data_IF_541258644121
#
_entry.id   IF_541258644121
#
_cell.length_a   1.000
_cell.length_b   1.000
_cell.length_c   1.000
_cell.angle_alpha   90.00
_cell.angle_beta   90.00
_cell.angle_gamma   90.00
#
_symmetry.space_group_name_H-M   'P 1'
#
loop_
_entity.id
_entity.type
_entity.pdbx_description
1 polymer ?
#
# COMPACT_ATOMS: atom_id res chain seq x y z
N UNK A 1 -17.78 -62.49 -7.53
CA UNK A 1 -16.84 -61.86 -7.10
C UNK A 1 -17.70 -60.11 -6.27
N UNK A 2 -17.63 -60.17 -5.12
CA UNK A 2 -17.71 -58.93 -4.12
C UNK A 2 -17.01 -58.06 -4.22
N UNK A 3 -17.01 -56.62 -4.66
CA UNK A 3 -16.56 -55.37 -4.50
C UNK A 3 -16.64 -55.15 -2.95
N UNK A 4 -15.41 -55.33 -2.59
CA UNK A 4 -15.02 -54.99 -1.37
C UNK A 4 -15.49 -53.25 -0.63
N UNK A 5 -16.23 -52.39 -0.28
CA UNK A 5 -16.30 -51.01 -0.24
C UNK A 5 -15.09 -50.42 0.70
N UNK A 6 -14.20 -49.71 -0.21
CA UNK A 6 -13.01 -49.18 0.97
C UNK A 6 -13.83 -48.27 1.88
N UNK A 7 -14.24 -48.22 3.28
CA UNK A 7 -14.42 -47.02 4.44
C UNK A 7 -13.64 -45.79 4.08
N UNK A 8 -13.62 -44.34 3.49
CA UNK A 8 -13.04 -43.80 3.32
C UNK A 8 -12.85 -42.71 5.00
N UNK A 9 -12.15 -42.92 5.52
CA UNK A 9 -11.25 -42.72 7.50
C UNK A 9 -11.48 -40.85 6.48
N UNK A 10 -12.11 -40.46 7.18
CA UNK A 10 -12.66 -38.86 7.44
C UNK A 10 -11.06 -37.97 8.32
N UNK A 11 -10.09 -37.41 7.41
CA UNK A 11 -8.93 -36.87 8.23
C UNK A 11 -9.35 -35.69 9.13
N UNK A 12 -9.04 -36.07 10.19
CA UNK A 12 -9.40 -34.77 11.41
C UNK A 12 -8.45 -33.96 11.37
N UNK A 13 -9.33 -32.50 10.75
CA UNK A 13 -8.87 -31.44 10.38
C UNK A 13 -8.47 -30.31 11.44
N UNK A 14 -6.92 -30.99 11.53
CA UNK A 14 -6.21 -30.04 13.20
C UNK A 14 -6.18 -27.91 12.66
N UNK A 15 -7.58 -27.84 13.17
CA UNK A 15 -7.67 -26.34 13.70
C UNK A 15 -6.36 -25.74 14.10
N UNK A 16 -5.90 -24.90 13.79
CA UNK A 16 -4.49 -23.73 14.18
C UNK A 16 -5.33 -22.60 14.41
N UNK A 17 -5.51 -22.21 15.64
CA UNK A 17 -5.91 -20.70 16.53
C UNK A 17 -4.23 -20.35 16.39
N UNK A 18 -4.25 -19.23 15.88
CA UNK A 18 -3.51 -18.37 15.11
C UNK A 18 -4.36 -16.79 16.28
N UNK A 19 -3.57 -16.14 17.29
CA UNK A 19 -3.89 -14.69 17.49
C UNK A 19 -3.93 -14.30 16.86
N UNK A 20 -4.91 -13.59 15.80
CA UNK A 20 -5.30 -12.61 14.93
C UNK A 20 -4.61 -11.27 15.66
N UNK A 21 -3.97 -10.58 14.19
CA UNK A 21 -3.60 -9.11 15.30
C UNK A 21 -5.34 -8.12 15.14
N UNK A 22 -5.26 -7.34 16.72
CA UNK A 22 -7.09 -7.16 16.79
C UNK A 22 -6.55 -5.39 16.81
N UNK A 23 -5.47 -4.86 16.06
CA UNK A 23 -5.36 -3.77 15.35
C UNK A 23 -4.84 -3.30 13.99
N UNK A 24 -6.52 -3.85 13.89
CA UNK A 24 -6.77 -3.57 12.11
C UNK A 24 -7.15 -1.83 11.99
N UNK A 25 -6.29 -1.44 11.22
CA UNK A 25 -6.48 -0.07 10.84
C UNK A 25 -7.55 0.09 9.76
N UNK A 26 -9.08 0.88 10.28
CA UNK A 26 -9.98 1.15 10.54
C UNK A 26 -9.18 1.90 9.35
N UNK A 27 -9.67 2.50 8.05
CA UNK A 27 -9.41 3.40 7.30
C UNK A 27 -11.32 4.01 6.80
N UNK A 28 -10.77 5.28 7.71
CA UNK A 28 -11.76 6.25 6.88
C UNK A 28 -12.19 6.72 5.40
N UNK A 29 -12.92 5.91 5.36
CA UNK A 29 -13.53 6.46 3.70
C UNK A 29 -14.56 7.43 3.33
N UNK A 30 -14.42 8.23 2.17
CA UNK A 30 -15.86 8.84 1.81
C UNK A 30 -16.59 8.36 1.40
N UNK A 31 -17.74 9.45 1.79
CA UNK A 31 -18.78 9.03 1.01
C UNK A 31 -18.39 8.78 -0.75
N UNK A 32 -19.25 8.06 -1.54
CA UNK A 32 -18.63 7.77 -3.01
C UNK A 32 -18.57 9.52 -3.98
N UNK A 33 -19.39 10.34 -3.23
CA UNK A 33 -20.14 11.25 -3.66
C UNK A 33 -19.14 12.40 -3.24
N UNK A 34 -18.40 12.69 -2.08
CA UNK A 34 -17.07 13.06 -1.81
C UNK A 34 -15.88 12.87 -2.35
N UNK A 35 -15.58 11.39 -2.70
CA UNK A 35 -14.81 11.02 -3.30
C UNK A 35 -14.07 11.90 -4.09
N UNK A 36 -15.63 11.41 -5.28
CA UNK A 36 -15.25 12.46 -6.33
C UNK A 36 -15.11 14.07 -6.48
N UNK A 37 -16.05 14.28 -5.52
CA UNK A 37 -15.47 16.15 -5.67
C UNK A 37 -14.11 16.31 -4.83
N UNK A 38 -13.47 15.46 -3.87
CA UNK A 38 -11.89 15.53 -3.66
C UNK A 38 -11.29 15.19 -5.03
N UNK A 39 -11.34 14.14 -5.35
CA UNK A 39 -10.43 13.34 -6.94
C UNK A 39 -10.67 14.90 -7.57
N UNK A 40 -11.73 15.59 -8.07
CA UNK A 40 -12.19 16.79 -9.00
C UNK A 40 -11.14 17.54 -9.00
N UNK A 41 -11.42 18.23 -7.19
CA UNK A 41 -10.49 19.15 -6.73
C UNK A 41 -8.66 19.02 -6.87
N UNK A 42 -8.64 17.95 -6.41
CA UNK A 42 -7.49 17.25 -6.49
C UNK A 42 -6.79 17.66 -7.62
N UNK A 43 -7.40 17.02 -9.08
CA UNK A 43 -6.35 17.18 -10.59
C UNK A 43 -6.61 18.78 -10.68
N UNK A 44 -7.56 19.53 -9.99
CA UNK A 44 -6.68 21.08 -10.31
C UNK A 44 -5.43 21.20 -9.11
N UNK A 45 -5.22 20.84 -8.30
CA UNK A 45 -4.68 21.25 -7.61
C UNK A 45 -3.15 20.23 -7.95
N UNK A 46 -3.17 19.27 -8.69
CA UNK A 46 -1.92 18.68 -8.96
C UNK A 46 -1.48 18.92 -10.62
N UNK A 47 -2.01 19.86 -11.06
CA UNK A 47 -1.57 20.64 -12.32
C UNK A 47 -0.09 20.99 -11.92
N UNK A 48 1.19 20.93 -13.39
CA UNK A 48 2.29 21.20 -13.39
C UNK A 48 2.93 22.17 -12.21
N UNK A 49 2.16 23.57 -12.08
CA UNK A 49 2.26 24.33 -11.61
C UNK A 49 2.80 24.17 -10.21
N UNK A 50 2.01 23.00 -9.63
CA UNK A 50 1.88 22.84 -8.04
C UNK A 50 2.85 22.18 -7.71
N UNK A 51 3.36 21.36 -8.40
CA UNK A 51 4.09 19.89 -7.91
C UNK A 51 5.24 20.77 -7.38
N UNK A 52 5.72 21.29 -6.92
CA UNK A 52 6.76 21.84 -6.10
C UNK A 52 5.93 22.16 -4.87
N UNK A 53 4.96 21.78 -5.06
CA UNK A 53 4.02 21.99 -3.38
C UNK A 53 3.26 21.00 -2.99
N UNK A 54 3.78 19.66 -3.64
CA UNK A 54 3.44 18.09 -3.22
C UNK A 54 4.33 17.05 -2.95
N UNK A 55 4.24 16.52 -1.70
CA UNK A 55 4.97 15.04 -1.19
C UNK A 55 4.05 14.23 -2.36
N UNK A 56 5.27 13.38 -3.04
CA UNK A 56 5.06 11.90 -3.70
C UNK A 56 5.76 10.76 -2.97
N UNK A 57 4.78 9.86 -3.24
CA UNK A 57 5.34 8.93 -2.99
C UNK A 57 5.31 8.36 -1.32
N UNK A 58 5.22 7.42 -0.85
CA UNK A 58 5.16 6.83 0.24
C UNK A 58 5.87 7.43 1.64
N UNK A 59 7.41 7.11 0.84
CA UNK A 59 8.68 7.10 1.76
C UNK A 59 8.62 8.66 2.30
N UNK A 60 8.45 9.48 0.88
CA UNK A 60 8.44 10.59 0.89
C UNK A 60 7.62 11.61 2.01
N UNK A 61 6.27 10.99 1.79
CA UNK A 61 5.39 11.14 2.59
C UNK A 61 5.33 11.04 4.29
N UNK A 62 5.67 9.79 4.13
CA UNK A 62 6.23 9.32 5.62
C UNK A 62 7.29 10.46 6.39
N UNK A 63 8.30 10.24 5.78
CA UNK A 63 9.15 11.42 5.87
C UNK A 63 9.18 12.92 5.97
N UNK A 64 7.90 13.46 5.57
CA UNK A 64 7.54 14.66 5.36
C UNK A 64 6.78 14.73 6.85
N UNK A 65 5.71 13.83 6.79
CA UNK A 65 4.97 13.41 8.18
C UNK A 65 5.77 13.96 9.25
N UNK A 66 6.40 12.61 9.77
CA UNK A 66 7.78 12.88 10.46
C UNK A 66 8.60 14.17 10.66
N UNK A 67 8.83 15.01 10.08
CA UNK A 67 9.42 16.06 9.95
C UNK A 67 7.94 17.63 10.22
N UNK A 68 7.05 17.37 10.31
CA UNK A 68 5.77 18.11 10.62
C UNK A 68 5.65 19.22 9.35
N UNK A 69 5.61 18.51 8.14
CA UNK A 69 5.86 19.52 7.18
C UNK A 69 4.52 19.29 5.66
N UNK A 70 3.60 18.53 6.36
CA UNK A 70 2.45 17.98 5.71
C UNK A 70 1.30 18.74 6.26
N UNK A 71 0.37 19.21 5.58
CA UNK A 71 -1.12 19.29 6.00
C UNK A 71 -2.46 18.28 6.21
N UNK A 72 -2.27 17.33 5.03
CA UNK A 72 -2.93 16.84 4.43
C UNK A 72 -2.05 15.47 3.40
N UNK A 73 -3.10 14.56 3.49
CA UNK A 73 -2.59 13.29 3.20
C UNK A 73 -3.23 11.98 2.57
N UNK A 74 -3.16 12.02 1.32
CA UNK A 74 -4.13 11.30 0.21
C UNK A 74 -3.43 9.94 -0.03
N UNK A 75 -4.52 8.79 0.15
CA UNK A 75 -4.06 7.26 -0.06
C UNK A 75 -4.86 6.49 -1.17
N UNK A 76 -4.23 6.23 -1.89
CA UNK A 76 -4.88 5.31 -3.02
C UNK A 76 -4.86 3.63 -1.87
N UNK A 77 -6.10 3.01 -1.83
CA UNK A 77 -6.20 2.06 -0.74
C UNK A 77 -6.02 0.81 -1.70
N UNK A 78 -7.17 1.09 -3.10
CA UNK A 78 -8.02 -0.33 -3.46
C UNK A 78 -7.19 -1.43 -4.23
N UNK A 79 -5.93 -0.81 -4.75
CA UNK A 79 -4.85 -1.84 -4.94
C UNK A 79 -3.71 -2.15 -4.16
N UNK A 80 -3.63 -1.12 -3.37
CA UNK A 80 -2.15 -0.95 -2.42
C UNK A 80 -2.67 -2.25 -1.18
N UNK A 81 -0.95 -3.00 -1.03
CA UNK A 81 -0.90 -4.08 0.08
C UNK A 81 -0.95 -3.28 1.16
N UNK A 82 -2.15 -3.34 2.08
CA UNK A 82 -2.34 -3.24 3.18
C UNK A 82 -1.00 -3.00 4.31
N UNK A 83 -0.27 -3.84 3.79
CA UNK A 83 1.47 -3.21 5.12
C UNK A 83 2.51 -2.54 4.80
N UNK A 84 1.86 -1.78 3.34
CA UNK A 84 2.60 -0.48 3.14
C UNK A 84 1.71 0.39 3.29
N UNK A 85 0.44 0.74 3.68
CA UNK A 85 -0.47 1.91 4.03
C UNK A 85 -0.77 1.61 5.63
N UNK A 86 -1.13 0.59 6.70
CA UNK A 86 -1.73 0.89 7.44
C UNK A 86 -0.96 1.30 8.56
N UNK A 87 0.23 1.87 8.15
CA UNK A 87 0.94 2.60 9.63
C UNK A 87 0.47 3.91 9.29
N UNK A 88 -0.20 4.24 8.07
CA UNK A 88 -0.76 5.80 7.78
C UNK A 88 -1.33 6.46 8.76
N UNK A 89 -2.62 5.90 9.37
CA UNK A 89 -3.77 6.06 10.30
C UNK A 89 -3.10 6.86 11.37
N UNK A 90 -2.19 5.63 11.80
CA UNK A 90 -1.26 5.86 12.72
C UNK A 90 -0.31 6.74 13.33
N UNK A 91 0.78 7.46 12.09
CA UNK A 91 1.30 8.07 11.96
C UNK A 91 0.66 9.67 12.06
N UNK A 92 -0.24 9.86 11.21
CA UNK A 92 -1.15 10.80 10.95
C UNK A 92 -1.89 11.55 12.34
N UNK A 93 -2.49 10.08 12.79
CA UNK A 93 -3.11 10.69 14.02
C UNK A 93 -1.90 11.00 15.06
N UNK A 94 -0.77 10.91 15.40
CA UNK A 94 0.75 11.27 15.93
C UNK A 94 1.03 12.54 15.70
N UNK A 95 0.60 12.87 14.63
CA UNK A 95 1.06 13.89 13.93
C UNK A 95 0.10 15.23 14.09
N UNK A 96 -1.03 14.48 13.98
CA UNK A 96 -2.44 15.81 14.18
C UNK A 96 -2.38 15.96 12.33
N UNK A 97 -2.12 14.92 11.29
CA UNK A 97 -2.23 15.16 10.13
C UNK A 97 -3.71 14.96 9.56
N UNK A 98 -4.39 15.41 9.07
CA UNK A 98 -4.97 14.80 8.03
C UNK A 98 -5.00 14.07 7.25
N UNK A 99 -5.51 12.77 7.42
CA UNK A 99 -5.87 11.52 6.44
C UNK A 99 -7.23 11.51 5.45
N UNK A 100 -6.85 10.88 4.15
CA UNK A 100 -7.65 10.89 3.17
C UNK A 100 -7.64 9.21 3.02
N UNK A 101 -8.37 8.70 2.97
CA UNK A 101 -8.48 7.05 2.17
C UNK A 101 -9.12 7.11 0.88
N UNK A 102 -8.37 7.52 -0.62
CA UNK A 102 -9.76 7.07 -1.33
C UNK A 102 -9.67 5.62 -2.21
N UNK A 103 -11.04 5.09 -2.70
CA UNK A 103 -11.12 4.08 -3.20
C UNK A 103 -10.65 4.05 -4.87
N UNK A 104 -9.64 4.52 -4.87
CA UNK A 104 -8.84 4.81 -6.06
C UNK A 104 -7.81 3.80 -6.35
N UNK A 105 -7.87 3.09 -7.64
CA UNK A 105 -6.79 2.22 -7.84
C UNK A 105 -5.13 3.08 -8.19
N UNK A 106 -4.22 2.65 -7.58
CA UNK A 106 -2.91 3.84 -7.64
C UNK A 106 -2.65 4.07 -9.24
N UNK A 107 -2.74 3.18 -10.13
CA UNK A 107 -2.97 3.73 -11.76
C UNK A 107 -3.56 5.12 -12.07
N UNK A 108 -4.87 5.09 -11.84
CA UNK A 108 -6.12 5.92 -11.75
C UNK A 108 -6.02 7.38 -11.06
N UNK A 109 -5.10 7.11 -9.72
CA UNK A 109 -4.56 8.13 -8.90
C UNK A 109 -3.39 8.59 -9.10
N UNK A 110 -2.48 8.13 -10.06
CA UNK A 110 -1.28 8.37 -10.76
C UNK A 110 -1.56 9.50 -11.92
N UNK A 111 -2.79 8.88 -12.45
CA UNK A 111 -2.68 9.80 -13.77
C UNK A 111 -3.84 10.76 -13.61
N UNK A 112 -4.34 10.61 -12.67
CA UNK A 112 -5.11 12.09 -11.81
C UNK A 112 -4.57 12.80 -10.81
N UNK A 113 -3.30 12.76 -10.96
CA UNK A 113 -2.38 13.29 -10.58
C UNK A 113 -0.57 14.02 -11.43
N UNK A 114 -1.30 13.42 -12.76
CA UNK A 114 -0.55 13.69 -13.88
C UNK A 114 0.91 13.05 -13.88
N UNK A 115 0.86 12.33 -13.01
CA UNK A 115 2.12 10.66 -13.16
C UNK A 115 2.05 10.30 -14.35
N UNK A 116 2.79 9.69 -15.06
CA UNK A 116 3.07 9.12 -15.59
C UNK A 116 3.12 7.17 -15.36
N UNK A 117 3.57 7.34 -14.07
CA UNK A 117 3.72 6.52 -13.32
C UNK A 117 2.54 5.93 -11.97
N UNK A 118 2.46 4.43 -11.44
CA UNK A 118 1.53 4.41 -10.83
C UNK A 118 1.85 5.77 -9.01
N UNK A 119 0.72 5.93 -8.50
CA UNK A 119 0.80 7.10 -7.75
C UNK A 119 0.30 6.11 -5.90
N UNK A 120 0.91 6.26 -5.08
CA UNK A 120 -0.03 5.69 -3.89
C UNK A 120 -0.65 6.44 -2.78
N UNK A 121 0.57 7.40 -2.89
CA UNK A 121 0.74 8.75 -1.67
C UNK A 121 1.02 10.09 -2.20
N UNK A 122 0.06 10.64 -1.87
CA UNK A 122 0.53 12.30 -2.10
C UNK A 122 -0.04 13.15 -0.33
N UNK A 123 0.80 13.85 -0.47
CA UNK A 123 0.52 14.89 0.46
C UNK A 123 0.69 16.03 0.20
N UNK A 124 -0.06 16.94 1.04
CA UNK A 124 -0.07 18.60 0.47
C UNK A 124 1.14 19.15 1.93
N UNK A 125 2.02 20.10 1.33
CA UNK A 125 2.67 20.77 2.27
C UNK A 125 2.21 21.88 2.88
N UNK A 126 2.63 21.85 4.36
CA UNK A 126 2.22 23.43 5.01
C UNK A 126 2.46 24.41 4.01
N UNK A 127 1.90 25.64 4.86
CA UNK A 127 2.11 27.26 4.06
C UNK A 127 1.96 27.74 2.57
N UNK A 128 1.10 26.70 2.00
CA UNK A 128 0.57 27.10 0.72
C UNK A 128 -0.51 28.16 0.85
N UNK A 129 0.04 28.98 -0.01
CA UNK A 129 -1.56 30.33 0.26
C UNK A 129 -2.38 29.93 -1.35
N UNK A 130 -2.01 29.25 -2.05
CA UNK A 130 -2.66 29.01 -3.27
C UNK A 130 -4.25 28.59 -2.98
N UNK A 131 -4.99 29.62 -3.68
CA UNK A 131 -6.52 29.74 -3.49
C UNK A 131 -7.02 28.26 -4.10
N UNK A 132 -6.97 27.53 -4.26
CA UNK A 132 -7.05 26.03 -5.08
C UNK A 132 -6.66 24.77 -3.43
N UNK A 133 -5.84 24.97 -2.97
CA UNK A 133 -4.99 24.33 -2.12
C UNK A 133 -6.10 24.64 -0.57
N UNK A 134 -6.51 25.82 -0.63
CA UNK A 134 -7.22 26.13 0.10
C UNK A 134 -8.59 25.58 0.05
N UNK A 135 -9.29 25.68 -0.85
CA UNK A 135 -10.92 25.36 -0.64
C UNK A 135 -10.59 23.87 -0.65
N UNK A 136 -9.41 23.03 -1.52
CA UNK A 136 -9.54 21.61 -0.90
C UNK A 136 -9.24 21.45 0.88
N UNK A 137 -8.34 21.85 1.42
CA UNK A 137 -8.62 21.77 2.85
C UNK A 137 -9.49 22.25 3.17
N UNK A 138 -10.53 23.19 3.35
CA UNK A 138 -11.88 23.48 3.79
C UNK A 138 -12.84 22.54 3.40
N UNK A 139 -12.75 21.67 1.92
CA UNK A 139 -13.67 20.48 1.82
C UNK A 139 -13.28 19.47 2.96
N UNK A 140 -12.42 19.47 3.14
CA UNK A 140 -11.71 17.72 4.08
C UNK A 140 -11.93 18.21 5.14
N UNK A 141 -12.09 19.12 5.96
CA UNK A 141 -12.21 19.60 7.02
C UNK A 141 -13.69 19.74 7.17
N UNK A 142 -14.02 20.01 6.31
CA UNK A 142 -15.64 19.23 6.50
C UNK A 142 -16.22 17.44 6.00
N UNK A 143 -16.00 17.16 5.58
CA UNK A 143 -15.84 16.07 5.43
C UNK A 143 -15.26 14.59 5.97
N UNK A 144 -14.08 14.80 6.54
CA UNK A 144 -13.30 13.85 7.14
C UNK A 144 -12.94 13.94 9.00
N UNK A 145 -13.78 13.63 9.50
CA UNK A 145 -13.55 13.41 11.02
C UNK A 145 -12.24 11.89 10.76
N UNK A 146 -10.91 12.21 11.30
CA UNK A 146 -9.96 10.98 11.67
C UNK A 146 -10.92 10.50 12.96
N UNK A 147 -11.32 9.43 13.27
CA UNK A 147 -11.51 8.80 14.77
C UNK A 147 -10.60 7.86 14.34
N UNK A 148 -9.41 7.49 14.78
CA UNK A 148 -9.14 6.08 15.35
C UNK A 148 -9.39 5.61 16.65
N UNK A 149 -10.70 5.09 16.56
CA UNK A 149 -11.36 4.18 17.73
C UNK A 149 -10.58 3.36 18.99
N UNK A 150 -9.35 2.85 18.26
CA UNK A 150 -8.54 2.61 19.47
C UNK A 150 -7.90 2.62 19.66
N UNK A 151 -7.15 4.29 18.77
CA UNK A 151 -5.91 4.98 19.42
C UNK A 151 -6.29 6.26 19.85
N UNK A 152 -7.50 6.96 20.36
CA UNK A 152 -8.03 7.94 20.61
C UNK A 152 -7.68 7.60 22.16
N UNK A 153 -8.37 6.58 22.59
CA UNK A 153 -8.06 6.30 23.89
C UNK A 153 -6.84 6.79 24.87
N UNK A 154 -5.57 6.37 23.60
CA UNK A 154 -4.15 6.47 24.46
C UNK A 154 -3.74 8.02 24.19
N UNK A 155 -4.09 8.59 23.12
CA UNK A 155 -3.84 9.99 22.92
C UNK A 155 -4.16 10.77 24.14
N UNK A 156 -5.81 10.31 24.93
CA UNK A 156 -6.34 11.46 25.15
C UNK A 156 -6.36 10.82 26.84
N UNK A 157 -5.59 11.22 27.76
CA UNK A 157 -5.19 10.56 28.68
C UNK A 157 -5.77 10.23 29.52
N UNK A 158 -7.33 9.57 29.99
CA UNK A 158 -7.87 9.35 30.63
C UNK A 158 -9.31 8.36 30.76
N UNK A 159 -9.22 7.98 28.95
CA UNK A 159 -10.17 7.07 28.65
C UNK A 159 -9.30 5.33 29.04
N UNK A 160 -10.18 4.44 30.26
CA UNK A 160 -10.28 3.10 30.28
C UNK A 160 -10.27 2.34 28.76
N UNK A 161 -9.24 1.97 28.13
CA UNK A 161 -9.66 0.99 27.77
C UNK A 161 -10.05 -0.23 27.99
N UNK A 162 -11.31 -0.14 27.62
CA UNK A 162 -12.38 -1.91 27.60
C UNK A 162 -11.77 -2.70 26.34
N UNK A 163 -10.70 -3.11 26.61
CA UNK A 163 -10.12 -4.14 25.61
C UNK A 163 -11.02 -5.47 25.37
N UNK A 164 -12.58 -5.05 25.51
CA UNK A 164 -13.26 -6.93 25.98
C UNK A 164 -14.00 -6.95 24.62
N UNK A 165 -13.90 -6.26 23.61
CA UNK A 165 -14.31 -6.82 21.90
C UNK A 165 -13.36 -6.94 21.08
N UNK A 166 -12.43 -7.99 22.18
CA UNK A 166 -11.61 -8.89 20.98
C UNK A 166 -12.12 -9.73 19.75
N UNK A 167 -12.88 -9.02 18.51
CA UNK A 167 -13.59 -10.60 17.67
C UNK A 167 -12.36 -11.32 17.65
N UNK A 168 -12.94 -13.04 17.96
CA UNK A 168 -11.97 -13.68 17.43
C UNK A 168 -12.30 -14.24 15.78
N UNK A 169 -11.66 -13.54 14.98
CA UNK A 169 -11.75 -13.68 13.79
C UNK A 169 -10.94 -15.04 13.66
N UNK A 170 -11.60 -16.33 13.77
CA UNK A 170 -11.42 -17.80 13.25
C UNK A 170 -11.14 -17.94 11.41
N UNK A 171 -10.23 -17.44 11.25
CA UNK A 171 -9.85 -18.21 10.14
C UNK A 171 -9.26 -19.24 9.58
N UNK A 172 -10.71 -19.95 9.10
CA UNK A 172 -10.65 -21.99 8.65
C UNK A 172 -9.08 -21.38 7.24
N UNK A 173 -8.64 -22.14 7.46
CA UNK A 173 -7.41 -22.51 6.66
C UNK A 173 -8.46 -23.13 5.82
N UNK A 174 -8.60 -23.42 4.78
CA UNK A 174 -9.18 -24.16 4.01
C UNK A 174 -7.78 -24.87 3.14
N UNK A 175 -7.21 -25.95 3.93
CA UNK A 175 -6.14 -27.25 3.41
C UNK A 175 -6.93 -27.15 2.12
N UNK A 176 -6.36 -26.54 1.23
CA UNK A 176 -6.50 -27.21 -0.56
C UNK A 176 -5.51 -28.37 -0.72
N UNK A 177 -6.80 -29.70 -0.65
CA UNK A 177 -6.05 -30.97 -1.31
C UNK A 177 -4.83 -30.71 -1.91
N UNK A 178 -3.40 -30.90 -1.57
CA UNK A 178 -2.38 -30.91 -2.51
C UNK A 178 -2.35 -32.37 -2.95
N UNK A 179 -3.13 -32.41 -4.63
CA UNK A 179 -2.58 -33.18 -5.05
C UNK A 179 -1.18 -33.62 -5.53
N UNK A 180 -0.19 -34.27 -5.47
CA UNK A 180 0.65 -34.78 -5.81
C UNK A 180 1.35 -34.67 -7.06
N UNK A 181 0.48 -34.42 -8.16
CA UNK A 181 0.72 -34.65 -9.04
C UNK A 181 2.41 -33.86 -9.58
N UNK A 182 3.22 -35.39 -9.48
CA UNK A 182 4.38 -34.86 -9.90
C UNK A 182 5.20 -34.54 -11.20
N UNK A 183 4.95 -33.17 -11.53
CA UNK A 183 5.12 -32.08 -12.39
C UNK A 183 6.62 -32.24 -12.62
N UNK A 184 7.29 -33.63 -13.66
CA UNK A 184 8.49 -33.42 -13.92
C UNK A 184 9.02 -31.87 -13.89
N UNK A 185 9.94 -31.06 -13.48
CA UNK A 185 10.69 -29.94 -13.44
C UNK A 185 11.53 -29.49 -14.70
N UNK A 186 10.94 -28.31 -15.44
CA UNK A 186 11.86 -28.58 -16.87
C UNK A 186 12.40 -27.38 -16.46
N UNK A 187 14.01 -28.23 -16.66
CA UNK A 187 15.27 -27.40 -16.18
C UNK A 187 15.75 -26.99 -17.35
N UNK A 188 15.16 -25.70 -17.78
CA UNK A 188 15.28 -25.53 -19.75
C UNK A 188 15.83 -23.78 -19.28
N UNK A 189 15.32 -23.33 -18.40
CA UNK A 189 15.77 -21.40 -18.12
C UNK A 189 17.07 -21.06 -17.57
N UNK A 190 17.31 -21.63 -16.91
CA UNK A 190 19.14 -21.53 -15.77
C UNK A 190 19.73 -20.95 -16.49
N UNK A 191 20.13 -21.94 -18.10
CA UNK A 191 21.43 -22.18 -18.51
C UNK A 191 21.29 -21.11 -19.28
N UNK A 192 20.24 -20.55 -20.31
CA UNK A 192 20.21 -18.88 -21.08
C UNK A 192 20.26 -17.80 -20.86
N UNK A 193 20.19 -17.67 -19.06
CA UNK A 193 20.72 -16.34 -18.49
C UNK A 193 21.93 -16.51 -18.29
N UNK A 194 22.91 -17.57 -18.11
CA UNK A 194 24.29 -18.08 -17.76
C UNK A 194 25.08 -17.81 -19.18
N UNK A 195 24.30 -18.69 -20.24
CA UNK A 195 25.30 -18.48 -21.24
C UNK A 195 24.87 -16.68 -22.16
N UNK A 196 23.93 -15.77 -21.90
CA UNK A 196 23.55 -14.35 -21.88
C UNK A 196 24.59 -13.67 -21.09
N UNK A 197 25.33 -14.08 -19.82
CA UNK A 197 26.05 -13.19 -18.73
C UNK A 197 27.67 -13.46 -19.45
N UNK A 198 27.69 -14.93 -19.69
CA UNK A 198 29.21 -14.91 -20.26
C UNK A 198 29.20 -14.18 -21.98
N UNK A 199 28.40 -14.27 -22.65
CA UNK A 199 28.41 -13.70 -23.95
C UNK A 199 28.79 -11.77 -24.26
N UNK A 200 28.45 -11.23 -22.74
CA UNK A 200 28.50 -10.04 -22.49
C UNK A 200 30.03 -9.84 -21.75
N UNK A 201 30.38 -10.94 -21.37
CA UNK A 201 31.96 -10.47 -20.51
C UNK A 201 32.77 -10.99 -21.70
N UNK A 202 32.61 -11.73 -23.09
CA UNK A 202 33.55 -11.42 -24.46
C UNK A 202 33.85 -10.38 -24.92
N UNK A 203 32.47 -9.94 -25.17
CA UNK A 203 33.01 -8.20 -25.51
C UNK A 203 33.34 -7.46 -24.96
N UNK A 204 33.38 -6.93 -23.59
CA UNK A 204 33.93 -6.30 -22.54
C UNK A 204 35.75 -6.52 -22.85
N UNK A 205 36.38 -7.26 -23.04
CA UNK A 205 37.63 -7.81 -23.26
C UNK A 205 38.45 -7.66 -24.51
N UNK A 206 37.33 -7.69 -25.56
CA UNK A 206 38.10 -7.34 -27.01
C UNK A 206 38.08 -6.14 -27.28
N UNK A 207 36.99 -5.09 -26.72
CA UNK A 207 37.15 -3.93 -26.81
C UNK A 207 38.45 -3.23 -26.05
N UNK A 208 39.02 -3.53 -24.91
CA UNK A 208 40.06 -3.48 -24.03
C UNK A 208 41.40 -3.35 -25.05
N UNK A 209 41.06 -4.84 -25.72
CA UNK A 209 42.74 -4.86 -26.60
C UNK A 209 42.87 -4.63 -28.00
N UNK A 210 41.57 -3.75 -28.07
CA UNK A 210 42.00 -2.86 -29.74
C UNK A 210 42.60 -1.26 -29.49
N UNK A 211 42.20 -1.21 -28.20
CA UNK A 211 42.75 0.56 -27.08
C UNK A 211 43.97 0.07 -26.95
N UNK A 212 44.99 -0.67 -27.07
CA UNK A 212 46.30 -0.70 -26.84
C UNK A 212 47.25 -0.89 -27.91
N UNK A 213 47.06 -1.08 -29.35
CA UNK A 213 47.67 -1.37 -30.22
C UNK A 213 47.78 0.11 -31.11
N UNK A 214 47.07 1.05 -30.56
CA UNK A 214 47.29 2.19 -31.01
C UNK A 214 47.81 3.26 -30.22
N UNK A 215 48.87 2.71 -29.68
CA UNK A 215 49.87 4.16 -28.82
C UNK A 215 51.20 3.59 -29.25
#
# INVERSE_FOLDING_TARGET
MQKKKRSRQKKKVMVKRSLGQPMTTNWAFLSQEDERIVTEQLKKVCKKENQNELFLGINTVTRSIEKDLVNVVFVAVSNTPEIMISHFPVLCSLKNVKLCGLRIDSVSFGQTIGSKSTAICLAIKKDQKKQEISRLLQLINSVSPQVISWFDPILNKGGECLFNDLVVNERIIEKNPKNPKKTKSTKSNQTEIDRLKMAKKRKRKNHLKTKNNNK
#
